data_IF_748715032219
#
_entry.id   IF_748715032219
#
_cell.length_a   1.000
_cell.length_b   1.000
_cell.length_c   1.000
_cell.angle_alpha   90.00
_cell.angle_beta   90.00
_cell.angle_gamma   90.00
#
_symmetry.space_group_name_H-M   'P 1'
#
loop_
_entity.id
_entity.type
_entity.pdbx_description
1 polymer ?
#
# COMPACT_ATOMS: atom_id res chain seq x y z
N UNK A 1 -0.06 7.15 -6.51
CA UNK A 1 0.09 5.66 -6.16
C UNK A 1 -0.70 5.21 -5.32
N UNK A 2 -1.01 6.07 -3.91
CA UNK A 2 -1.97 5.79 -3.09
C UNK A 2 -3.52 6.10 -3.33
N UNK A 3 -3.32 7.01 -3.73
CA UNK A 3 -4.90 7.49 -4.56
C UNK A 3 -5.35 6.83 -5.44
N UNK A 4 -4.83 6.38 -6.06
CA UNK A 4 -5.01 5.19 -7.58
C UNK A 4 -5.24 4.12 -7.42
N UNK A 5 -4.73 3.25 -6.27
CA UNK A 5 -3.89 1.94 -5.98
C UNK A 5 -5.33 1.62 -4.65
N UNK A 6 -5.43 2.56 -3.84
CA UNK A 6 -5.34 2.09 -1.92
C UNK A 6 -6.74 3.05 -1.63
N UNK A 7 -6.69 4.36 -2.52
CA UNK A 7 -7.88 5.02 -1.85
C UNK A 7 -9.42 4.29 -1.32
N UNK A 8 -9.75 4.21 -2.50
CA UNK A 8 -11.11 3.26 -2.85
C UNK A 8 -11.28 1.91 -1.48
N UNK A 9 -10.49 1.82 -1.18
CA UNK A 9 -10.00 0.22 0.08
C UNK A 9 -9.99 1.00 1.60
N UNK A 10 -8.71 1.94 1.53
CA UNK A 10 -8.27 2.29 3.02
C UNK A 10 -7.85 3.83 2.80
N UNK A 11 -7.89 3.93 4.07
CA UNK A 11 -7.89 5.49 4.15
C UNK A 11 -6.64 5.82 5.43
N UNK A 12 -6.11 7.10 5.53
CA UNK A 12 -4.79 7.64 6.23
C UNK A 12 -5.37 8.16 7.86
N UNK A 13 -7.00 8.44 7.43
CA UNK A 13 -7.72 9.01 8.96
C UNK A 13 -8.90 8.51 9.15
N UNK A 14 -9.11 8.41 10.20
CA UNK A 14 -10.52 7.80 10.78
C UNK A 14 -10.50 6.41 10.97
N UNK A 15 -11.44 5.79 10.70
CA UNK A 15 -11.86 4.59 10.82
C UNK A 15 -12.81 3.90 10.41
N UNK A 16 -13.54 4.49 9.20
CA UNK A 16 -14.62 3.81 7.95
C UNK A 16 -13.72 2.74 7.54
N UNK A 17 -12.56 2.97 7.28
CA UNK A 17 -11.91 1.66 6.63
C UNK A 17 -10.87 1.39 7.18
N UNK A 18 -9.78 0.64 6.84
CA UNK A 18 -8.22 0.04 7.66
C UNK A 18 -7.79 1.15 6.85
N UNK A 19 -7.36 2.22 8.33
CA UNK A 19 -6.52 2.93 8.37
C UNK A 19 -4.84 2.42 8.23
N UNK A 20 -4.08 3.15 7.07
CA UNK A 20 -3.02 2.71 6.88
C UNK A 20 -1.52 3.76 7.22
N UNK A 21 -2.22 4.37 8.25
CA UNK A 21 -0.77 6.02 9.01
C UNK A 21 -0.15 4.83 9.62
N UNK A 22 1.37 4.68 9.48
CA UNK A 22 2.24 4.43 10.54
C UNK A 22 2.30 2.37 9.72
N UNK A 23 1.66 1.98 9.09
CA UNK A 23 1.43 0.68 8.73
C UNK A 23 2.64 0.36 7.37
N UNK A 24 3.64 1.12 6.80
CA UNK A 24 4.56 1.12 5.81
C UNK A 24 5.23 -0.04 5.92
N UNK A 25 5.74 -0.90 7.33
CA UNK A 25 6.54 -1.64 7.52
C UNK A 25 5.32 -3.26 7.10
N UNK A 26 3.81 -2.85 6.83
CA UNK A 26 3.33 -3.89 6.30
C UNK A 26 3.31 -4.40 4.78
N UNK A 27 3.95 -3.63 4.16
CA UNK A 27 3.39 -3.45 2.42
C UNK A 27 4.24 -4.29 1.92
N UNK A 28 5.34 -5.16 2.74
CA UNK A 28 6.44 -6.19 2.36
C UNK A 28 5.76 -7.60 2.76
N UNK A 29 4.95 -6.88 3.44
CA UNK A 29 3.62 -8.45 3.79
C UNK A 29 2.92 -8.68 2.54
N UNK A 30 2.40 -7.52 2.49
CA UNK A 30 1.16 -7.77 1.00
C UNK A 30 1.61 -7.49 -0.41
N UNK A 31 2.80 -6.96 -0.44
CA UNK A 31 3.41 -7.06 -1.93
C UNK A 31 4.87 -7.35 -1.48
N UNK A 32 5.19 -8.92 -1.88
CA UNK A 32 6.49 -9.88 -1.36
C UNK A 32 7.35 -9.87 -2.25
N UNK A 33 6.97 -9.16 -3.40
CA UNK A 33 8.05 -9.37 -4.85
C UNK A 33 7.46 -7.72 -5.87
N UNK A 34 8.42 -7.21 -6.23
CA UNK A 34 7.77 -6.18 -7.24
C UNK A 34 7.85 -6.79 -8.43
N UNK A 35 6.76 -5.87 -9.08
CA UNK A 35 6.26 -6.30 -11.07
C UNK A 35 5.64 -7.63 -10.95
N UNK A 36 5.14 -8.06 -9.69
CA UNK A 36 3.97 -9.36 -9.69
C UNK A 36 2.71 -9.05 -8.77
N UNK A 37 1.76 -10.02 -8.98
CA UNK A 37 0.75 -9.24 -8.27
C UNK A 37 0.87 -9.39 -7.17
N UNK A 38 0.56 -8.60 -6.23
CA UNK A 38 0.42 -8.86 -4.86
C UNK A 38 -1.30 -8.76 -4.16
N UNK A 39 -1.03 -6.92 -3.20
CA UNK A 39 -2.85 -7.12 -3.22
C UNK A 39 -3.77 -6.95 -3.90
N UNK A 40 -5.26 -7.74 -3.54
CA UNK A 40 -5.99 -7.31 -4.47
C UNK A 40 -5.67 -7.09 -5.90
N UNK A 41 -4.86 -7.88 -6.34
CA UNK A 41 -4.29 -8.41 -7.85
C UNK A 41 -3.37 -7.18 -8.28
N UNK A 42 -3.20 -6.23 -7.57
CA UNK A 42 -2.57 -4.48 -7.86
C UNK A 42 -0.86 -5.31 -8.06
N UNK A 43 -0.15 -4.55 -8.87
CA UNK A 43 1.11 -5.29 -9.09
C UNK A 43 2.03 -3.62 -9.04
N UNK A 44 2.71 -3.48 -8.22
CA UNK A 44 4.00 -2.39 -8.03
C UNK A 44 5.27 -2.81 -8.39
N UNK A 45 5.90 -1.82 -8.76
CA UNK A 45 7.58 -1.91 -9.34
C UNK A 45 7.68 -1.37 -7.90
N UNK A 46 9.53 -1.87 -7.62
CA UNK A 46 10.25 -1.76 -6.77
C UNK A 46 10.56 -0.23 -6.50
N UNK A 47 9.90 0.55 -7.01
CA UNK A 47 10.03 1.76 -6.58
C UNK A 47 8.98 2.52 -6.07
N UNK A 48 7.65 2.20 -6.76
CA UNK A 48 6.38 2.19 -6.28
C UNK A 48 6.03 1.61 -4.67
N UNK A 49 6.73 0.22 -4.61
CA UNK A 49 6.92 -0.14 -3.39
C UNK A 49 7.56 0.56 -2.22
N UNK A 50 8.87 1.22 -2.95
CA UNK A 50 9.87 1.70 -1.88
C UNK A 50 8.96 3.51 -1.36
N UNK A 51 8.57 3.99 -2.33
CA UNK A 51 7.41 5.20 -2.11
C UNK A 51 6.40 5.35 -0.89
N UNK A 52 5.75 4.16 -1.40
CA UNK A 52 4.44 3.61 -0.71
C UNK A 52 4.81 3.33 0.93
N UNK A 53 5.45 2.37 1.17
CA UNK A 53 6.48 1.98 2.04
C UNK A 53 6.84 3.44 3.52
N UNK A 54 7.09 4.19 2.40
CA UNK A 54 7.60 5.66 2.82
C UNK A 54 6.50 6.41 2.95
N UNK A 55 5.57 6.47 2.39
CA UNK A 55 4.30 7.50 2.40
C UNK A 55 3.44 7.01 3.57
N UNK A 56 3.39 5.85 3.90
CA UNK A 56 2.77 5.51 4.89
C UNK A 56 3.68 4.69 6.20
N UNK A 57 4.41 5.76 6.67
CA UNK A 57 5.26 5.71 7.70
C UNK A 57 4.05 6.72 8.70
#
# INVERSE_FOLDING_TARGET
MFTTNCADCHVLTGTSRMNLTGKGALVSTKFPSAGVSGHQGIILSATELADLKAFLQ
#
